data_IF_021394970969
#
_entry.id   IF_021394970969
#
_cell.length_a   1.000
_cell.length_b   1.000
_cell.length_c   1.000
_cell.angle_alpha   90.00
_cell.angle_beta   90.00
_cell.angle_gamma   90.00
#
_symmetry.space_group_name_H-M   'P 1'
#
loop_
_entity.id
_entity.type
_entity.pdbx_description
1 polymer ?
#
# COMPACT_ATOMS: atom_id res chain seq x y z
N UNK A 1 -2.31 -4.08 -50.07
CA UNK A 1 -3.95 -3.84 -50.17
C UNK A 1 -4.53 -4.22 -48.97
N UNK A 2 -5.43 -3.70 -47.77
CA UNK A 2 -5.50 -2.07 -47.67
C UNK A 2 -4.89 -1.79 -46.19
N UNK A 3 -4.45 -0.69 -45.34
CA UNK A 3 -4.51 0.53 -45.45
C UNK A 3 -6.05 0.81 -44.46
N UNK A 4 -6.40 1.95 -43.27
CA UNK A 4 -5.44 2.84 -43.04
C UNK A 4 -5.73 3.67 -41.83
N UNK A 5 -5.37 4.53 -41.24
CA UNK A 5 -5.82 5.12 -40.13
C UNK A 5 -6.20 5.61 -39.03
N UNK A 6 -5.21 6.04 -37.81
CA UNK A 6 -4.96 6.73 -36.76
C UNK A 6 -6.08 7.50 -36.34
N UNK A 7 -6.30 6.92 -35.13
CA UNK A 7 -7.17 8.06 -33.80
C UNK A 7 -6.45 8.64 -32.42
N UNK A 8 -6.32 9.74 -31.87
CA UNK A 8 -5.59 10.24 -30.84
C UNK A 8 -6.79 10.79 -30.24
N UNK A 9 -7.25 11.07 -28.84
CA UNK A 9 -6.84 12.28 -28.15
C UNK A 9 -7.52 11.52 -27.03
N UNK A 10 -7.70 11.69 -25.66
CA UNK A 10 -8.22 11.67 -24.40
C UNK A 10 -9.45 13.13 -24.29
N UNK A 11 -10.44 12.90 -23.48
CA UNK A 11 -11.00 13.38 -22.33
C UNK A 11 -11.20 13.35 -21.26
N UNK A 12 -11.21 13.76 -19.79
CA UNK A 12 -11.41 14.01 -18.63
C UNK A 12 -12.63 13.97 -17.77
N UNK A 13 -13.17 13.24 -17.31
CA UNK A 13 -13.84 14.40 -16.23
C UNK A 13 -13.82 13.06 -14.72
N UNK A 14 -13.31 13.92 -13.84
CA UNK A 14 -13.66 13.50 -11.98
C UNK A 14 -14.86 14.03 -11.95
N UNK A 15 -15.86 13.52 -11.14
CA UNK A 15 -16.57 14.29 -10.50
C UNK A 15 -15.53 14.74 -9.00
N UNK A 16 -15.66 15.56 -8.28
CA UNK A 16 -16.09 16.50 -7.11
C UNK A 16 -16.96 15.66 -6.42
N UNK A 17 -16.18 15.14 -5.06
CA UNK A 17 -16.71 15.07 -4.37
C UNK A 17 -16.25 15.84 -2.68
N UNK A 18 -16.52 17.23 -2.40
CA UNK A 18 -16.29 17.89 -1.14
C UNK A 18 -17.61 18.26 -1.16
N UNK A 19 -18.33 18.16 0.54
CA UNK A 19 -19.10 18.92 1.33
C UNK A 19 -20.36 18.74 1.27
N UNK A 20 -20.83 17.44 2.43
CA UNK A 20 -21.56 18.11 3.22
C UNK A 20 -21.26 16.78 4.62
N UNK A 21 -20.39 18.08 5.86
CA UNK A 21 -20.68 17.87 7.18
C UNK A 21 -21.23 18.53 7.78
N UNK A 22 -22.83 18.72 8.49
CA UNK A 22 -23.11 19.71 9.45
C UNK A 22 -24.15 19.39 9.94
N UNK A 23 -23.92 18.24 11.26
CA UNK A 23 -24.82 18.34 12.64
C UNK A 23 -24.23 17.54 13.33
N UNK A 24 -24.67 17.50 14.61
CA UNK A 24 -24.18 17.03 16.10
C UNK A 24 -22.60 17.07 15.95
N UNK A 25 -22.26 17.94 17.50
CA UNK A 25 -22.70 17.89 18.39
C UNK A 25 -21.58 16.76 19.90
N UNK A 26 -21.12 17.80 20.31
CA UNK A 26 -20.06 17.06 21.40
C UNK A 26 -21.35 17.00 22.45
N UNK A 27 -20.69 16.05 23.74
CA UNK A 27 -19.55 16.00 24.02
C UNK A 27 -19.63 14.16 25.14
N UNK A 28 -18.13 13.96 24.74
CA UNK A 28 -17.27 13.26 26.06
C UNK A 28 -18.08 12.65 26.48
N UNK A 29 -17.40 11.09 26.55
CA UNK A 29 -17.20 10.07 27.77
C UNK A 29 -16.73 8.86 27.40
N UNK A 30 -15.79 8.37 27.30
CA UNK A 30 -15.09 6.81 27.70
C UNK A 30 -13.75 6.73 27.27
N UNK A 31 -13.29 6.99 27.68
CA UNK A 31 -11.70 6.80 27.90
C UNK A 31 -10.71 5.47 28.98
N UNK A 32 -10.55 4.45 27.86
CA UNK A 32 -9.48 3.63 29.22
C UNK A 32 -10.00 2.32 29.21
N UNK A 33 -9.74 1.27 28.33
CA UNK A 33 -9.72 0.54 28.72
C UNK A 33 -8.97 -0.64 27.61
N UNK A 34 -7.65 -0.29 27.17
CA UNK A 34 -6.63 -1.32 26.44
C UNK A 34 -5.20 -1.20 27.24
N UNK A 35 -4.34 -2.10 27.45
CA UNK A 35 -2.65 -1.79 27.93
C UNK A 35 -1.86 -1.33 26.62
N UNK A 36 -1.29 -0.29 26.51
CA UNK A 36 -0.84 -0.09 25.37
C UNK A 36 0.92 -0.97 25.11
N UNK A 37 0.98 -1.51 24.66
CA UNK A 37 2.02 -2.73 24.48
C UNK A 37 3.76 -1.31 24.02
N UNK A 38 4.87 -1.43 24.70
CA UNK A 38 5.58 -0.69 24.78
C UNK A 38 5.96 -0.63 23.00
N UNK A 39 6.50 0.17 22.44
CA UNK A 39 6.55 0.43 21.34
C UNK A 39 8.16 1.02 21.41
N UNK A 40 8.83 -0.41 20.90
CA UNK A 40 10.46 -0.69 21.13
C UNK A 40 10.72 0.17 20.06
N UNK A 41 12.33 0.86 20.70
CA UNK A 41 12.56 2.39 19.70
C UNK A 41 12.73 1.54 17.79
N UNK A 42 12.36 3.11 17.82
CA UNK A 42 12.07 3.40 16.77
C UNK A 42 13.99 3.76 16.26
N UNK A 43 14.44 2.29 15.45
CA UNK A 43 15.56 3.07 14.83
C UNK A 43 15.55 4.53 14.13
N UNK A 44 16.77 5.32 14.20
CA UNK A 44 16.37 6.61 13.34
C UNK A 44 16.60 6.17 11.87
N UNK A 45 15.01 6.25 11.25
CA UNK A 45 15.09 6.55 10.39
C UNK A 45 16.08 7.61 9.31
N UNK A 46 16.87 7.11 8.40
CA UNK A 46 17.61 7.88 7.51
C UNK A 46 16.39 9.24 7.36
N UNK A 47 17.54 10.24 7.81
CA UNK A 47 16.26 11.67 8.12
C UNK A 47 16.09 12.03 6.73
N UNK A 48 15.00 12.97 6.74
CA UNK A 48 13.97 13.25 5.88
C UNK A 48 12.65 12.04 5.78
N UNK A 49 11.74 12.65 6.36
CA UNK A 49 10.69 13.62 6.52
C UNK A 49 9.94 13.12 7.59
N UNK A 50 10.00 14.62 8.07
CA UNK A 50 9.01 14.86 9.83
C UNK A 50 7.91 15.53 9.61
N UNK A 51 6.84 15.32 9.39
CA UNK A 51 5.32 16.16 9.69
C UNK A 51 5.86 17.13 10.99
N UNK A 52 5.51 18.61 10.60
CA UNK A 52 5.62 19.71 11.71
C UNK A 52 4.28 19.25 12.60
N UNK A 53 4.64 19.52 13.60
CA UNK A 53 3.11 19.80 14.96
C UNK A 53 3.42 20.73 15.52
N UNK A 54 2.63 21.51 15.00
CA UNK A 54 2.62 22.99 15.23
C UNK A 54 1.45 23.17 16.93
N UNK A 55 2.38 23.25 18.09
CA UNK A 55 1.12 23.59 18.93
C UNK A 55 1.25 25.68 19.11
N UNK A 56 0.16 25.56 18.77
CA UNK A 56 0.16 27.03 18.96
C UNK A 56 -0.15 27.43 20.24
N UNK A 57 1.05 28.42 20.90
CA UNK A 57 0.73 29.16 22.35
C UNK A 57 0.12 30.50 22.11
N UNK A 58 -0.74 30.86 22.30
CA UNK A 58 -2.06 32.08 22.09
C UNK A 58 -0.91 33.18 23.13
N UNK A 59 0.36 34.22 22.03
CA UNK A 59 0.42 35.26 23.09
C UNK A 59 0.52 36.40 21.62
N UNK A 60 -0.90 37.69 22.09
CA UNK A 60 -0.68 38.50 21.19
C UNK A 60 0.44 39.08 20.88
N UNK A 61 1.27 39.35 19.59
CA UNK A 61 2.71 40.03 18.84
C UNK A 61 2.77 39.21 17.75
N UNK A 62 2.10 40.24 16.75
CA UNK A 62 2.44 39.68 15.27
C UNK A 62 3.94 38.68 15.13
N UNK A 63 3.84 37.47 14.67
CA UNK A 63 5.04 36.95 14.73
C UNK A 63 5.33 36.96 12.56
N UNK A 64 5.99 37.51 12.01
CA UNK A 64 6.14 37.25 11.00
C UNK A 64 7.06 36.20 10.36
N UNK A 65 5.62 35.29 10.30
CA UNK A 65 6.33 33.43 10.50
C UNK A 65 7.36 33.60 9.17
N UNK A 66 8.40 33.36 9.26
CA UNK A 66 9.54 32.92 8.10
C UNK A 66 9.53 31.65 8.56
N UNK A 67 8.75 30.98 7.29
CA UNK A 67 8.79 29.31 7.36
C UNK A 67 9.99 29.18 7.04
N UNK A 68 11.46 28.78 8.40
CA UNK A 68 12.15 28.47 8.18
C UNK A 68 11.94 26.79 7.36
N UNK A 69 12.67 26.85 5.79
CA UNK A 69 12.11 25.06 5.24
C UNK A 69 13.74 24.90 6.28
N UNK A 70 13.20 23.29 6.58
CA UNK A 70 14.64 22.61 7.12
C UNK A 70 15.19 22.15 6.43
N UNK A 71 16.39 22.82 6.78
CA UNK A 71 17.55 22.41 5.38
C UNK A 71 17.89 21.13 4.90
N UNK A 72 17.91 20.94 3.28
CA UNK A 72 17.91 20.13 2.92
C UNK A 72 19.38 19.08 3.34
N UNK A 73 19.66 18.31 3.68
CA UNK A 73 20.89 17.75 4.40
C UNK A 73 21.06 17.38 2.81
N UNK A 74 22.36 18.01 2.23
CA UNK A 74 23.01 18.18 1.50
C UNK A 74 24.26 17.54 1.72
N UNK A 75 23.61 15.80 2.26
CA UNK A 75 24.62 14.95 2.19
C UNK A 75 24.40 14.51 1.15
N UNK A 76 25.36 14.07 0.20
CA UNK A 76 25.28 12.72 -0.64
C UNK A 76 24.78 11.67 -0.38
N UNK A 77 23.90 11.20 -1.18
CA UNK A 77 23.06 10.32 -0.73
C UNK A 77 24.35 9.53 -1.51
N UNK A 78 24.41 8.66 -0.86
CA UNK A 78 26.10 7.57 -0.76
C UNK A 78 25.32 6.59 -1.56
N UNK A 79 26.30 6.03 -2.86
CA UNK A 79 25.77 5.27 -3.93
C UNK A 79 25.65 3.91 -3.03
N UNK A 80 23.86 3.58 -2.98
CA UNK A 80 23.72 2.53 -2.58
C UNK A 80 23.67 1.57 -3.58
N UNK A 81 23.00 0.41 -3.61
CA UNK A 81 22.65 -0.47 -4.56
C UNK A 81 21.17 -0.39 -4.45
N UNK A 82 20.38 -0.41 -6.17
CA UNK A 82 19.13 -0.13 -6.04
C UNK A 82 18.65 -1.32 -5.51
N UNK A 83 17.49 -0.99 -4.62
CA UNK A 83 16.84 -2.60 -3.99
C UNK A 83 15.50 -2.90 -4.24
N UNK A 84 15.57 -4.20 -5.09
CA UNK A 84 14.36 -4.81 -5.72
C UNK A 84 13.87 -5.93 -4.80
N UNK A 85 12.38 -5.72 -4.13
CA UNK A 85 11.54 -6.43 -3.39
C UNK A 85 10.81 -6.69 -4.39
N UNK A 86 10.91 -8.65 -4.02
CA UNK A 86 10.44 -9.30 -4.75
C UNK A 86 9.43 -10.79 -3.78
N UNK A 87 7.91 -11.37 -3.87
CA UNK A 87 8.06 -12.19 -3.36
C UNK A 87 8.66 -13.03 -3.24
N UNK A 88 8.35 -13.86 -1.29
CA UNK A 88 9.76 -15.07 -1.36
C UNK A 88 8.99 -16.28 -1.73
N UNK A 89 7.54 -17.00 -1.91
CA UNK A 89 7.37 -18.00 -2.23
C UNK A 89 6.01 -17.71 -2.68
N UNK A 90 5.28 -18.58 -3.73
CA UNK A 90 4.33 -19.35 -3.52
C UNK A 90 4.42 -18.55 -4.98
N UNK A 91 3.05 -18.92 -5.72
CA UNK A 91 2.74 -18.74 -6.91
C UNK A 91 3.57 -17.37 -7.11
N UNK A 92 3.39 -15.99 -6.98
CA UNK A 92 3.78 -15.00 -7.19
C UNK A 92 5.12 -14.78 -7.38
N UNK A 93 5.90 -15.53 -6.46
CA UNK A 93 7.56 -15.43 -6.30
C UNK A 93 7.76 -15.99 -7.79
N UNK A 94 7.70 -17.53 -8.14
CA UNK A 94 7.39 -18.25 -9.28
C UNK A 94 6.97 -17.50 -10.72
N UNK A 95 6.06 -16.96 -10.85
CA UNK A 95 5.95 -15.91 -11.93
C UNK A 95 6.36 -14.83 -12.13
N UNK A 96 7.00 -14.71 -10.83
CA UNK A 96 8.11 -13.04 -11.07
C UNK A 96 9.62 -13.52 -10.98
N UNK A 97 10.04 -14.71 -11.35
CA UNK A 97 11.03 -15.39 -11.37
C UNK A 97 11.15 -15.27 -13.01
N UNK A 98 10.46 -15.92 -13.13
CA UNK A 98 10.18 -16.44 -14.26
C UNK A 98 9.86 -15.15 -15.39
N UNK A 99 8.95 -14.20 -15.10
CA UNK A 99 8.71 -13.05 -16.13
C UNK A 99 10.44 -12.32 -16.02
N UNK A 100 11.45 -12.41 -15.15
CA UNK A 100 12.28 -11.96 -14.85
C UNK A 100 13.49 -12.49 -15.96
N UNK A 101 13.11 -13.40 -16.25
CA UNK A 101 14.04 -14.63 -17.07
C UNK A 101 13.29 -14.61 -18.40
N UNK A 102 12.51 -14.12 -18.58
CA UNK A 102 11.66 -13.77 -20.04
C UNK A 102 12.12 -12.89 -20.33
N UNK A 103 12.75 -11.78 -19.55
CA UNK A 103 13.45 -10.26 -19.64
C UNK A 103 14.88 -10.24 -19.58
N UNK A 104 15.51 -11.52 -19.99
CA UNK A 104 17.09 -11.44 -19.80
C UNK A 104 17.29 -10.90 -18.63
N UNK A 105 16.51 -11.07 -17.48
CA UNK A 105 16.87 -10.72 -16.26
C UNK A 105 17.20 -11.84 -15.30
N UNK A 106 18.28 -12.36 -15.48
CA UNK A 106 18.60 -13.69 -14.67
C UNK A 106 19.16 -13.58 -12.75
N UNK A 107 17.89 -13.67 -12.13
CA UNK A 107 18.30 -13.83 -10.96
C UNK A 107 19.52 -15.12 -10.53
N UNK A 108 20.02 -14.58 -9.82
CA UNK A 108 20.97 -15.68 -9.19
C UNK A 108 20.87 -15.67 -7.36
N UNK A 109 20.35 -16.42 -7.29
CA UNK A 109 20.67 -17.09 -5.98
C UNK A 109 22.25 -18.07 -5.40
N UNK A 110 23.37 -17.14 -4.62
CA UNK A 110 24.78 -17.86 -4.29
C UNK A 110 24.37 -18.92 -3.47
N UNK A 111 22.92 -19.06 -2.39
CA UNK A 111 22.79 -19.47 -1.74
C UNK A 111 21.28 -19.54 -1.43
N UNK A 112 20.70 -20.78 -1.81
CA UNK A 112 19.61 -21.27 -1.58
C UNK A 112 18.65 -20.45 -0.65
N UNK A 113 19.40 -20.93 0.54
CA UNK A 113 18.94 -20.11 2.14
C UNK A 113 18.67 -18.09 2.04
N UNK A 114 19.32 -17.83 1.10
CA UNK A 114 19.67 -16.38 1.02
C UNK A 114 18.68 -15.75 0.48
N UNK A 115 18.40 -14.75 1.09
CA UNK A 115 17.42 -13.52 1.37
C UNK A 115 17.39 -12.76 -0.05
N UNK A 116 18.69 -12.75 -0.39
CA UNK A 116 19.23 -11.23 -0.98
C UNK A 116 19.72 -12.07 -2.49
N UNK A 117 19.78 -11.96 -3.21
CA UNK A 117 20.45 -12.41 -4.80
C UNK A 117 20.70 -11.33 -5.56
N UNK A 118 21.59 -11.40 -6.81
CA UNK A 118 21.62 -10.34 -7.56
C UNK A 118 21.07 -10.68 -8.84
N UNK A 119 21.28 -9.92 -10.45
CA UNK A 119 20.97 -9.47 -11.45
C UNK A 119 22.09 -9.32 -11.85
N UNK A 120 22.60 -10.38 -13.15
CA UNK A 120 24.15 -10.45 -13.80
C UNK A 120 24.82 -9.28 -14.47
N UNK A 121 22.69 -9.06 -15.06
CA UNK A 121 22.74 -8.25 -16.39
C UNK A 121 22.99 -6.80 -16.00
N UNK A 122 22.27 -6.65 -15.19
CA UNK A 122 22.36 -5.16 -14.33
C UNK A 122 23.17 -4.79 -13.03
N UNK A 123 24.25 -3.93 -12.86
CA UNK A 123 25.68 -3.76 -11.88
C UNK A 123 24.63 -2.96 -10.70
N UNK A 124 24.90 -2.94 -9.84
CA UNK A 124 24.36 -2.11 -8.36
C UNK A 124 22.46 -2.67 -8.32
N UNK A 125 22.36 -3.87 -9.22
CA UNK A 125 21.11 -3.92 -8.37
C UNK A 125 20.67 -5.33 -7.33
N UNK A 126 20.38 -5.25 -6.36
CA UNK A 126 20.15 -5.83 -5.12
C UNK A 126 18.37 -6.46 -5.08
N UNK A 127 18.29 -8.17 -5.53
CA UNK A 127 17.63 -8.53 -4.98
C UNK A 127 17.12 -9.07 -3.42
N UNK A 128 15.60 -8.67 -3.34
CA UNK A 128 15.55 -8.89 -1.52
C UNK A 128 14.49 -9.62 -1.50
N UNK A 129 14.69 -11.15 -1.32
CA UNK A 129 13.44 -11.78 -1.45
C UNK A 129 12.44 -11.66 0.28
N UNK A 130 10.75 -11.55 -0.17
CA UNK A 130 10.27 -11.18 1.36
C UNK A 130 8.69 -11.65 0.89
N UNK A 131 8.39 -11.42 1.86
CA UNK A 131 6.85 -11.88 2.38
C UNK A 131 6.43 -10.55 1.30
N UNK A 132 5.22 -10.98 0.51
CA UNK A 132 4.69 -9.66 -0.45
C UNK A 132 4.11 -8.63 0.66
N UNK A 133 3.38 -8.61 1.42
CA UNK A 133 3.16 -7.98 2.69
C UNK A 133 4.25 -7.30 3.55
N UNK A 134 5.34 -7.50 3.36
CA UNK A 134 6.72 -7.12 4.13
C UNK A 134 7.13 -6.46 2.53
N UNK A 135 6.64 -6.59 1.66
CA UNK A 135 7.63 -5.52 0.11
C UNK A 135 7.01 -4.58 0.72
N UNK A 136 5.41 -4.46 0.69
CA UNK A 136 4.93 -3.03 0.66
C UNK A 136 5.38 -2.71 2.09
N UNK A 137 5.47 -3.01 2.79
CA UNK A 137 6.22 -2.25 4.40
C UNK A 137 7.38 -1.59 4.13
N UNK A 138 8.41 -2.26 3.37
CA UNK A 138 9.60 -2.29 3.17
C UNK A 138 9.89 -0.65 1.98
N UNK A 139 9.18 -0.56 1.44
CA UNK A 139 8.96 0.39 0.40
C UNK A 139 8.31 1.69 1.38
N UNK A 140 7.25 1.69 2.03
CA UNK A 140 7.17 2.93 2.94
C UNK A 140 7.90 3.10 3.74
N UNK A 141 9.17 2.20 4.50
CA UNK A 141 10.02 2.49 4.88
C UNK A 141 11.11 3.18 3.93
N UNK A 142 11.29 2.86 3.16
CA UNK A 142 12.50 3.50 2.22
C UNK A 142 13.51 2.74 2.23
N UNK A 143 13.20 1.25 2.51
CA UNK A 143 14.67 -0.07 2.69
C UNK A 143 14.50 -0.44 1.64
N UNK A 144 13.35 -0.59 0.60
CA UNK A 144 13.52 -0.63 -0.78
C UNK A 144 13.29 -0.02 -1.62
N UNK A 145 13.93 0.07 -2.58
CA UNK A 145 13.05 1.36 -3.60
C UNK A 145 12.58 1.00 -4.75
N UNK A 146 12.37 -0.47 -5.30
CA UNK A 146 11.14 -0.70 -6.01
C UNK A 146 10.81 -2.45 -5.30
N UNK A 147 9.49 -2.29 -5.94
CA UNK A 147 8.74 -3.82 -5.52
C UNK A 147 8.10 -4.40 -6.33
N UNK A 148 7.85 -5.54 -6.80
CA UNK A 148 6.59 -6.60 -7.30
C UNK A 148 5.67 -6.75 -6.33
N UNK A 149 4.65 -6.44 -6.15
CA UNK A 149 3.72 -7.53 -5.27
C UNK A 149 2.08 -7.22 -5.79
N UNK A 150 1.66 -7.70 -5.39
CA UNK A 150 0.05 -7.86 -5.66
C UNK A 150 -0.48 -6.45 -5.26
N UNK A 151 -1.56 -6.15 -6.12
CA UNK A 151 -2.47 -5.00 -6.12
C UNK A 151 -3.20 -5.38 -4.69
N UNK A 152 -3.24 -6.11 -4.53
CA UNK A 152 -4.33 -6.14 -3.48
C UNK A 152 -3.55 -6.46 -2.10
N UNK A 153 -2.32 -6.85 -1.47
CA UNK A 153 -1.46 -6.52 -1.15
C UNK A 153 -1.49 -4.76 -0.88
N UNK A 154 -0.84 -4.25 -1.88
CA UNK A 154 -0.53 -2.85 -1.99
C UNK A 154 -1.92 -1.96 -1.27
N UNK A 155 -3.25 -2.33 -1.90
CA UNK A 155 -4.31 -1.79 -1.39
C UNK A 155 -4.30 -1.69 0.26
N UNK A 156 -4.43 -3.08 0.13
CA UNK A 156 -4.46 -3.34 1.98
C UNK A 156 -3.39 -2.42 2.68
N UNK A 157 -1.98 -2.55 2.66
CA UNK A 157 -1.07 -1.95 3.64
C UNK A 157 -0.62 -0.73 2.94
N UNK A 158 -0.76 -0.20 1.82
CA UNK A 158 0.04 1.06 2.16
C UNK A 158 -1.08 2.29 2.22
N UNK A 159 -2.28 1.80 2.22
CA UNK A 159 -3.21 3.00 3.04
C UNK A 159 -3.20 4.74 1.61
N UNK A 160 -3.57 5.62 2.50
CA UNK A 160 -3.49 6.77 1.90
C UNK A 160 -2.13 7.10 1.63
N UNK A 161 -1.08 6.59 1.45
CA UNK A 161 0.61 6.93 1.34
C UNK A 161 0.44 7.40 -0.24
N UNK A 162 0.71 8.78 -0.52
CA UNK A 162 0.81 9.27 -1.28
C UNK A 162 2.39 9.11 -1.90
N UNK A 163 3.21 8.38 -0.96
CA UNK A 163 4.54 8.26 -1.44
C UNK A 163 5.02 7.27 -2.13
N UNK A 164 4.07 6.06 -2.28
CA UNK A 164 4.19 4.48 -3.79
C UNK A 164 3.29 4.94 -4.68
N UNK A 165 4.29 5.48 -5.86
CA UNK A 165 3.92 5.00 -6.73
C UNK A 165 3.92 3.75 -7.58
N UNK A 166 2.51 3.62 -8.02
CA UNK A 166 2.54 2.23 -9.46
C UNK A 166 3.19 2.28 -10.27
N UNK A 167 4.12 2.31 -10.80
CA UNK A 167 4.92 2.25 -12.32
C UNK A 167 4.01 2.26 -13.52
N UNK A 168 3.79 0.18 -12.66
CA UNK A 168 3.11 -0.52 -13.94
C UNK A 168 2.00 -1.14 -13.13
N UNK A 169 0.86 -0.97 -13.73
CA UNK A 169 -0.23 -1.65 -13.31
C UNK A 169 -0.42 -3.09 -13.19
N UNK A 170 0.06 -3.30 -15.13
CA UNK A 170 -0.49 -5.06 -15.70
C UNK A 170 0.72 -5.62 -16.00
N UNK A 171 0.93 -6.62 -15.24
CA UNK A 171 2.56 -7.42 -15.17
C UNK A 171 1.61 -8.87 -15.90
N UNK A 172 0.24 -8.48 -15.96
CA UNK A 172 -0.04 -9.85 -16.96
C UNK A 172 0.27 -11.37 -16.39
N UNK A 173 0.47 -11.71 -14.96
CA UNK A 173 0.16 -12.83 -14.38
C UNK A 173 -0.69 -12.49 -12.89
N UNK A 174 -0.50 -13.14 -11.84
CA UNK A 174 -1.29 -13.53 -10.76
C UNK A 174 -2.90 -12.78 -10.32
N UNK A 175 -3.35 -13.07 -12.02
CA UNK A 175 -4.48 -12.42 -11.76
C UNK A 175 -5.66 -13.39 -10.88
N UNK A 176 -5.93 -12.31 -9.89
CA UNK A 176 -7.40 -12.57 -9.06
C UNK A 176 -8.24 -11.67 -8.18
N UNK A 177 -9.26 -11.76 -7.74
CA UNK A 177 -10.64 -11.06 -7.71
C UNK A 177 -10.52 -11.35 -5.73
N UNK A 178 -10.71 -9.91 -5.27
CA UNK A 178 -11.13 -10.31 -4.10
C UNK A 178 -12.75 -10.21 -3.95
N UNK A 179 -12.97 -10.82 -3.11
CA UNK A 179 -14.87 -11.12 -3.23
C UNK A 179 -15.06 -11.95 -2.02
N UNK A 180 -16.78 -11.29 -1.88
CA UNK A 180 -17.28 -11.85 -0.68
C UNK A 180 -18.08 -13.27 -0.95
N UNK A 181 -17.90 -14.50 -0.15
CA UNK A 181 -18.35 -15.14 0.02
C UNK A 181 -19.56 -15.57 1.15
N UNK A 182 -20.66 -15.92 0.48
CA UNK A 182 -21.53 -15.78 1.46
C UNK A 182 -22.24 -17.80 1.40
N UNK A 183 -22.92 -18.25 2.63
CA UNK A 183 -23.18 -19.62 2.28
C UNK A 183 -24.32 -19.76 1.53
N UNK A 184 -24.06 -21.07 1.00
CA UNK A 184 -25.00 -21.44 -0.10
C UNK A 184 -26.04 -22.20 0.67
N UNK A 185 -26.19 -22.28 1.90
CA UNK A 185 -27.72 -22.88 2.71
C UNK A 185 -27.55 -22.28 3.92
N UNK A 186 -29.33 -22.27 4.08
CA UNK A 186 -29.15 -21.20 4.95
C UNK A 186 -29.97 -19.90 5.17
N UNK A 187 -29.34 -19.18 5.67
CA UNK A 187 -29.03 -17.69 5.56
C UNK A 187 -29.02 -17.18 4.22
N UNK A 188 -28.03 -17.59 3.91
CA UNK A 188 -26.59 -17.05 2.28
C UNK A 188 -27.91 -17.34 1.29
N UNK A 189 -28.65 -18.54 1.33
CA UNK A 189 -29.72 -19.01 -0.26
C UNK A 189 -30.12 -18.16 -0.58
N UNK A 190 -30.61 -17.11 -0.14
CA UNK A 190 -31.59 -16.07 -0.64
C UNK A 190 -31.16 -14.60 -1.03
N UNK A 191 -29.69 -14.82 -0.73
CA UNK A 191 -28.62 -13.44 -1.21
C UNK A 191 -27.59 -14.18 -2.34
N UNK A 192 -28.07 -13.04 -3.09
CA UNK A 192 -27.28 -13.20 -5.01
C UNK A 192 -26.86 -11.92 -5.22
N UNK A 193 -26.82 -10.90 -4.83
CA UNK A 193 -26.69 -9.11 -4.61
C UNK A 193 -25.96 -8.73 -2.86
N UNK A 194 -24.80 -7.80 -3.30
CA UNK A 194 -24.48 -7.35 -2.22
C UNK A 194 -25.97 -6.19 -1.37
N UNK A 195 -26.90 -5.92 -2.84
CA UNK A 195 -28.11 -5.34 -2.19
C UNK A 195 -28.78 -5.72 -1.08
N UNK A 196 -29.21 -7.33 -1.61
CA UNK A 196 -29.53 -8.38 -0.75
C UNK A 196 -29.04 -8.88 0.42
N UNK A 197 -27.44 -8.29 0.68
CA UNK A 197 -27.10 -8.34 2.41
C UNK A 197 -27.38 -7.48 2.72
N UNK A 198 -27.49 -6.30 2.34
CA UNK A 198 -27.64 -4.84 3.05
C UNK A 198 -29.55 -4.84 3.48
N UNK A 199 -30.15 -5.36 2.69
CA UNK A 199 -31.72 -5.49 2.77
C UNK A 199 -31.83 -6.25 4.08
N UNK A 200 -31.10 -7.59 4.35
CA UNK A 200 -31.31 -8.67 4.78
C UNK A 200 -31.86 -7.90 6.34
N UNK A 201 -32.41 -8.43 7.50
CA UNK A 201 -32.97 -7.76 8.74
C UNK A 201 -32.50 -8.72 9.55
N UNK A 202 -31.72 -9.65 9.27
CA UNK A 202 -30.80 -10.49 10.14
C UNK A 202 -29.67 -9.84 10.68
N UNK A 203 -29.11 -8.85 9.91
CA UNK A 203 -28.31 -7.44 10.61
C UNK A 203 -28.40 -6.57 10.92
N UNK A 204 -27.91 -6.47 12.55
CA UNK A 204 -28.56 -4.66 12.72
C UNK A 204 -27.31 -4.32 13.78
N UNK A 205 -27.68 -2.95 14.36
CA UNK A 205 -26.90 -2.58 15.11
C UNK A 205 -26.46 -3.81 16.70
N UNK A 206 -27.32 -4.30 16.99
CA UNK A 206 -27.44 -5.12 18.15
C UNK A 206 -26.78 -6.50 17.39
N UNK A 207 -26.77 -6.38 15.83
CA UNK A 207 -26.42 -8.71 15.42
C UNK A 207 -25.49 -7.63 14.34
N UNK A 208 -24.57 -7.39 14.56
CA UNK A 208 -23.78 -6.70 13.04
C UNK A 208 -23.16 -7.72 12.68
N UNK A 209 -23.00 -7.90 11.25
CA UNK A 209 -22.46 -8.96 10.19
C UNK A 209 -21.15 -8.99 10.41
N UNK A 210 -20.90 -10.28 11.00
CA UNK A 210 -19.76 -10.54 11.22
C UNK A 210 -18.73 -11.24 10.10
N UNK A 211 -17.93 -10.53 9.42
CA UNK A 211 -16.44 -11.05 8.51
C UNK A 211 -15.31 -11.43 8.97
N UNK A 212 -14.80 -12.80 8.75
CA UNK A 212 -13.60 -13.28 8.77
C UNK A 212 -12.97 -13.17 7.55
N UNK A 213 -11.62 -11.90 7.54
CA UNK A 213 -11.13 -11.84 6.32
C UNK A 213 -9.78 -11.95 7.11
N UNK A 214 -8.54 -11.74 6.16
CA UNK A 214 -7.03 -11.76 6.11
C UNK A 214 -6.85 -10.07 6.00
N UNK A 215 -7.81 -9.06 5.19
CA UNK A 215 -8.10 -8.07 4.60
C UNK A 215 -8.78 -7.15 5.27
N UNK A 216 -7.45 -6.48 6.48
CA UNK A 216 -8.48 -5.76 7.39
C UNK A 216 -8.86 -4.45 7.13
N UNK A 217 -8.20 -3.54 5.84
CA UNK A 217 -8.58 -2.07 5.20
C UNK A 217 -8.72 -1.74 4.24
N UNK A 218 -8.80 -3.37 3.31
CA UNK A 218 -9.96 -3.18 1.80
C UNK A 218 -10.87 -3.14 2.31
#
# INVERSE_FOLDING_TARGET
MTGIQTGVRAQRTCPSWRSSLAAAGSPARLRNLCPRVPLKQRRPANQGWRRAIIQAGLNNGSPDIIATEPARSNKPLQPRPLRLGLPSKGRMAEDTIELLKNSQLTVKKINPRQYVARIQEIPDVEVWFQRATDVVRKLIYGDIDLGIVGYDMYAEVAGENDELVVVHDKLDFGQCHLALGVPMYGWGSEIHSLDDLKASPKFNAENPLRVVTGYVNV
#
